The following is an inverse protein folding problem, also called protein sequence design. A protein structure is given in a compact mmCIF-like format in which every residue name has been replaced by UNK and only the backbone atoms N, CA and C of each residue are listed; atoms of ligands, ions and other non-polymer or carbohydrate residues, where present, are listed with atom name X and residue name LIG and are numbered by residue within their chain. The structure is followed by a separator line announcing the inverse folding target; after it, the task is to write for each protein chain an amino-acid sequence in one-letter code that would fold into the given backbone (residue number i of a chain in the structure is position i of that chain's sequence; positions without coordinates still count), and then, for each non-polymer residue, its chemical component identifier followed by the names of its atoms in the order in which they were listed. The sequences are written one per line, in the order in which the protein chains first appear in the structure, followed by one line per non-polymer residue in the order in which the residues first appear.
data_IF_097403759096
#
_entry.id   IF_097403759096
#
_cell.length_a   1.000
_cell.length_b   1.000
_cell.length_c   1.000
_cell.angle_alpha   90.00
_cell.angle_beta   90.00
_cell.angle_gamma   90.00
#
_symmetry.space_group_name_H-M   'P 1'
#
loop_
_entity.id
_entity.type
_entity.pdbx_description
1 polymer ?
#
# COMPACT_ATOMS: atom_id res chain seq x y z
N UNK A 1 -8.47 -11.82 11.11
CA UNK A 1 -9.33 -10.36 11.90
C UNK A 1 -9.41 -9.91 10.33
N UNK A 2 -10.96 -10.33 10.03
CA UNK A 2 -11.55 -9.80 8.83
C UNK A 2 -12.04 -8.16 9.29
N UNK A 3 -11.90 -6.85 8.28
CA UNK A 3 -11.83 -5.50 9.07
C UNK A 3 -13.22 -5.54 7.89
N UNK A 4 -14.44 -5.73 8.48
CA UNK A 4 -15.75 -5.32 7.48
C UNK A 4 -15.97 -3.86 7.48
N UNK A 5 -16.05 -3.45 5.96
CA UNK A 5 -16.40 -2.21 5.16
C UNK A 5 -17.82 -2.09 5.30
N UNK A 6 -17.75 -1.28 6.38
CA UNK A 6 -19.72 -0.61 6.83
C UNK A 6 -19.87 0.72 5.66
N UNK A 7 -20.60 0.07 4.61
CA UNK A 7 -21.37 2.03 3.70
C UNK A 7 -22.43 2.10 4.13
N UNK A 8 -22.62 3.02 4.18
CA UNK A 8 -24.07 3.49 4.60
C UNK A 8 -24.53 4.45 2.97
N UNK A 9 -25.97 3.24 2.65
CA UNK A 9 -26.57 3.95 1.43
C UNK A 9 -27.85 4.35 1.88
N UNK A 10 -27.80 5.91 0.92
CA UNK A 10 -28.52 6.74 0.99
C UNK A 10 -30.58 6.15 0.55
N UNK A 11 -31.42 6.27 1.70
CA UNK A 11 -32.66 5.91 1.42
C UNK A 11 -33.16 7.24 1.17
N UNK A 12 -34.00 7.43 0.31
CA UNK A 12 -34.89 8.88 -0.44
C UNK A 12 -36.24 8.21 0.06
N UNK A 13 -36.52 8.68 1.05
CA UNK A 13 -38.30 8.82 1.41
C UNK A 13 -38.93 9.11 0.45
N UNK A 14 -40.43 8.47 -0.12
CA UNK A 14 -41.78 9.11 -0.47
C UNK A 14 -42.52 8.77 0.31
N UNK A 15 -43.25 9.75 0.97
CA UNK A 15 -44.67 9.86 1.90
C UNK A 15 -45.68 9.10 1.52
N UNK A 16 -46.13 8.51 2.21
CA UNK A 16 -47.44 7.52 2.00
C UNK A 16 -47.02 6.18 2.59
N UNK A 17 -47.53 6.21 3.90
CA UNK A 17 -47.83 4.08 4.60
C UNK A 17 -48.54 3.57 4.01
N UNK A 18 -48.73 2.51 4.48
CA UNK A 18 -47.92 1.63 5.46
C UNK A 18 -47.59 0.18 5.57
N UNK A 19 -46.63 -0.67 6.27
CA UNK A 19 -45.85 -1.81 5.99
C UNK A 19 -47.19 -3.11 6.41
N UNK A 20 -46.65 -4.34 5.96
CA UNK A 20 -46.90 -5.45 6.69
C UNK A 20 -46.39 -6.50 6.42
N UNK A 21 -45.78 -7.27 7.61
CA UNK A 21 -44.82 -8.70 7.79
C UNK A 21 -44.86 -9.77 6.67
N UNK A 22 -43.77 -10.47 6.45
CA UNK A 22 -43.49 -11.81 6.48
C UNK A 22 -44.35 -13.05 6.27
N UNK A 23 -43.61 -13.53 4.84
CA UNK A 23 -43.00 -14.86 4.63
C UNK A 23 -44.59 -15.89 4.77
N UNK A 24 -44.81 -16.54 4.33
CA UNK A 24 -44.56 -17.84 4.06
C UNK A 24 -44.81 -18.83 2.51
N UNK A 25 -43.68 -19.63 2.56
CA UNK A 25 -44.08 -20.65 1.52
C UNK A 25 -44.62 -21.23 -0.06
N UNK A 26 -43.77 -21.50 -0.81
CA UNK A 26 -43.80 -22.47 -1.93
C UNK A 26 -45.51 -23.22 -1.98
N UNK A 27 -46.27 -23.35 -3.05
CA UNK A 27 -46.74 -24.30 -3.45
C UNK A 27 -47.80 -24.07 -4.48
N UNK A 28 -47.78 -24.43 -6.02
CA UNK A 28 -49.17 -24.91 -6.45
C UNK A 28 -48.25 -26.08 -7.19
N UNK A 29 -48.61 -27.15 -7.11
CA UNK A 29 -48.95 -28.35 -7.90
C UNK A 29 -50.55 -28.46 -8.92
N UNK A 30 -50.50 -29.10 -9.83
CA UNK A 30 -52.08 -29.40 -10.86
C UNK A 30 -53.13 -29.76 -9.68
N UNK A 31 -54.05 -29.04 -10.20
CA UNK A 31 -55.67 -30.04 -9.80
C UNK A 31 -56.20 -29.92 -11.36
N UNK A 32 -56.40 -31.64 -11.50
CA UNK A 32 -57.20 -31.83 -11.99
C UNK A 32 -58.90 -32.00 -12.52
N UNK A 33 -59.63 -32.32 -12.97
CA UNK A 33 -60.98 -32.69 -12.94
C UNK A 33 -62.07 -32.02 -14.46
N UNK A 34 -62.28 -32.91 -15.09
CA UNK A 34 -62.99 -34.02 -14.94
C UNK A 34 -63.67 -35.24 -15.97
N UNK A 35 -63.43 -36.10 -16.34
CA UNK A 35 -64.27 -37.38 -17.19
C UNK A 35 -65.65 -37.49 -16.82
N UNK A 36 -66.63 -37.17 -17.85
CA UNK A 36 -67.81 -37.88 -17.55
C UNK A 36 -68.97 -37.07 -17.25
N UNK A 37 -70.10 -37.32 -18.45
CA UNK A 37 -71.23 -38.44 -18.87
C UNK A 37 -72.22 -37.71 -19.95
N UNK A 38 -72.33 -38.56 -20.74
CA UNK A 38 -72.98 -39.10 -21.45
C UNK A 38 -74.22 -38.26 -21.62
N UNK A 39 -75.04 -38.12 -22.99
CA UNK A 39 -76.52 -38.17 -23.39
C UNK A 39 -76.50 -38.64 -25.12
N UNK A 40 -77.36 -39.77 -24.95
CA UNK A 40 -78.17 -40.34 -25.96
C UNK A 40 -79.28 -39.14 -26.75
N UNK A 41 -78.86 -39.57 -28.36
CA UNK A 41 -79.98 -39.90 -29.24
C UNK A 41 -79.45 -40.43 -30.55
N UNK A 42 -79.60 -41.59 -31.02
CA UNK A 42 -80.13 -41.47 -32.44
C UNK A 42 -81.13 -41.29 -33.14
N UNK A 43 -81.26 -41.91 -34.33
CA UNK A 43 -80.87 -41.99 -35.46
C UNK A 43 -80.98 -41.25 -36.98
N UNK A 44 -80.16 -41.16 -38.21
CA UNK A 44 -80.79 -41.25 -39.46
C UNK A 44 -80.60 -39.62 -40.40
N UNK A 45 -79.15 -40.24 -41.25
CA UNK A 45 -79.08 -39.56 -42.67
C UNK A 45 -79.82 -38.59 -43.16
N UNK A 46 -79.02 -37.93 -43.89
CA UNK A 46 -78.78 -38.19 -45.56
C UNK A 46 -77.52 -37.14 -45.48
N UNK A 47 -76.36 -37.69 -46.54
CA UNK A 47 -75.62 -37.22 -47.21
C UNK A 47 -75.45 -35.88 -47.89
N UNK A 48 -74.42 -35.24 -47.38
CA UNK A 48 -73.75 -34.55 -48.14
C UNK A 48 -72.20 -33.76 -47.91
N UNK A 49 -71.02 -34.63 -49.58
CA UNK A 49 -70.32 -33.82 -50.05
C UNK A 49 -68.93 -33.58 -49.02
N UNK A 50 -67.67 -34.40 -49.81
CA UNK A 50 -66.73 -34.02 -50.24
C UNK A 50 -65.39 -33.40 -48.76
N UNK A 51 -64.18 -34.31 -49.50
CA UNK A 51 -62.96 -34.10 -49.22
C UNK A 51 -62.16 -33.91 -47.85
N UNK A 52 -61.18 -34.14 -48.22
CA UNK A 52 -60.46 -34.22 -46.60
C UNK A 52 -58.96 -35.00 -46.84
N UNK A 53 -58.58 -35.73 -47.58
CA UNK A 53 -57.28 -36.33 -47.61
C UNK A 53 -56.21 -35.97 -48.61
N UNK A 54 -55.45 -35.28 -47.81
CA UNK A 54 -53.85 -34.61 -48.32
C UNK A 54 -53.04 -34.01 -47.13
N UNK A 55 -53.33 -33.87 -46.23
CA UNK A 55 -53.03 -32.73 -45.10
C UNK A 55 -51.18 -33.71 -44.47
N UNK A 56 -51.32 -35.08 -44.19
CA UNK A 56 -50.05 -35.44 -43.60
C UNK A 56 -48.84 -35.60 -44.36
N UNK A 57 -48.45 -36.14 -45.65
CA UNK A 57 -47.54 -35.93 -46.37
C UNK A 57 -47.15 -34.64 -46.33
N UNK A 58 -47.83 -33.65 -46.65
CA UNK A 58 -47.27 -32.25 -46.57
C UNK A 58 -46.63 -31.58 -45.35
N UNK A 59 -47.14 -32.26 -43.71
CA UNK A 59 -46.96 -32.05 -42.41
C UNK A 59 -45.01 -32.41 -42.25
N UNK A 60 -45.34 -33.45 -42.68
CA UNK A 60 -44.02 -34.22 -42.87
C UNK A 60 -42.77 -33.86 -43.22
N UNK A 61 -43.29 -32.87 -44.35
CA UNK A 61 -42.02 -32.36 -45.93
C UNK A 61 -42.18 -30.70 -44.80
N UNK A 62 -42.95 -30.18 -43.82
CA UNK A 62 -42.67 -29.22 -43.38
C UNK A 62 -41.80 -29.34 -42.03
N UNK A 63 -42.29 -30.46 -41.87
CA UNK A 63 -40.70 -31.17 -40.28
C UNK A 63 -39.62 -31.38 -40.80
N UNK A 64 -39.72 -32.05 -41.78
CA UNK A 64 -38.18 -32.54 -42.34
C UNK A 64 -37.43 -30.96 -42.87
N UNK A 65 -38.12 -30.31 -43.30
CA UNK A 65 -37.70 -28.99 -43.26
C UNK A 65 -37.21 -28.21 -42.71
N UNK A 66 -38.16 -28.22 -41.33
CA UNK A 66 -37.44 -27.52 -40.47
C UNK A 66 -36.61 -28.08 -39.77
N UNK A 67 -36.30 -29.04 -39.70
CA UNK A 67 -35.65 -30.55 -39.17
C UNK A 67 -33.96 -30.40 -39.93
N UNK A 68 -34.01 -29.59 -40.98
CA UNK A 68 -33.02 -29.38 -42.24
C UNK A 68 -32.38 -27.98 -41.55
N UNK A 69 -33.57 -27.29 -41.28
CA UNK A 69 -32.86 -25.71 -41.07
C UNK A 69 -32.47 -25.64 -39.34
N UNK A 70 -33.01 -26.50 -38.81
CA UNK A 70 -32.52 -26.84 -36.97
C UNK A 70 -30.65 -26.82 -37.26
N UNK A 71 -30.51 -28.24 -38.25
CA UNK A 71 -29.49 -28.35 -38.72
C UNK A 71 -28.20 -27.61 -38.79
N UNK A 72 -28.87 -27.22 -40.17
CA UNK A 72 -27.94 -25.82 -40.58
C UNK A 72 -27.24 -24.56 -39.20
N UNK A 73 -28.26 -24.20 -38.79
CA UNK A 73 -28.33 -23.11 -37.82
C UNK A 73 -27.19 -23.64 -36.61
N UNK A 74 -27.47 -25.15 -35.94
CA UNK A 74 -26.68 -25.58 -35.43
C UNK A 74 -25.27 -25.39 -35.65
N UNK A 75 -24.92 -26.33 -37.23
CA UNK A 75 -23.70 -26.26 -37.43
C UNK A 75 -23.40 -25.02 -37.79
N UNK A 76 -23.77 -23.66 -38.18
CA UNK A 76 -23.45 -22.42 -38.13
C UNK A 76 -23.04 -21.79 -36.99
N UNK A 77 -24.10 -21.94 -35.62
CA UNK A 77 -23.73 -21.34 -34.38
C UNK A 77 -22.68 -22.53 -33.83
N UNK A 78 -21.90 -23.75 -34.18
CA UNK A 78 -20.61 -24.37 -34.34
C UNK A 78 -19.39 -23.78 -34.20
N UNK A 79 -19.53 -23.47 -35.51
CA UNK A 79 -18.28 -22.97 -36.18
C UNK A 79 -18.28 -21.46 -35.93
N UNK A 80 -19.13 -20.28 -35.65
CA UNK A 80 -18.80 -19.59 -34.82
C UNK A 80 -18.57 -18.91 -33.61
N UNK A 81 -19.12 -20.61 -32.92
CA UNK A 81 -18.38 -20.89 -30.80
C UNK A 81 -17.09 -20.76 -31.18
N UNK A 82 -16.64 -22.12 -32.33
CA UNK A 82 -15.12 -22.58 -32.20
C UNK A 82 -14.16 -20.98 -32.95
N UNK A 83 -14.48 -20.16 -33.73
CA UNK A 83 -14.25 -18.97 -34.30
C UNK A 83 -13.81 -17.95 -32.99
N UNK A 84 -15.22 -17.70 -32.43
CA UNK A 84 -14.92 -17.14 -31.38
C UNK A 84 -14.33 -17.13 -30.47
N UNK A 85 -13.96 -18.86 -30.05
CA UNK A 85 -13.21 -19.06 -28.86
C UNK A 85 -11.40 -19.32 -29.62
N UNK A 86 -11.40 -19.25 -30.79
CA UNK A 86 -9.78 -18.66 -31.25
C UNK A 86 -9.61 -17.43 -30.69
N UNK A 87 -10.28 -16.48 -31.45
CA UNK A 87 -9.96 -14.86 -30.96
C UNK A 87 -9.84 -14.59 -29.75
N UNK A 88 -10.50 -15.22 -28.83
CA UNK A 88 -10.69 -14.85 -27.28
C UNK A 88 -9.55 -15.45 -27.10
N UNK A 89 -8.88 -16.93 -27.03
CA UNK A 89 -7.49 -17.34 -26.33
C UNK A 89 -6.21 -16.71 -26.82
N UNK A 90 -6.48 -16.42 -27.74
CA UNK A 90 -5.47 -15.40 -28.87
C UNK A 90 -5.08 -14.02 -28.05
N UNK A 91 -6.40 -12.92 -28.05
CA UNK A 91 -6.46 -12.02 -26.83
C UNK A 91 -6.31 -12.03 -25.29
N UNK A 92 -6.46 -13.28 -24.69
CA UNK A 92 -6.03 -13.51 -23.50
C UNK A 92 -4.69 -14.22 -23.52
N UNK A 93 -3.89 -14.31 -24.29
CA UNK A 93 -2.61 -14.62 -24.29
C UNK A 93 -1.55 -13.05 -24.87
N UNK A 94 -2.21 -12.27 -25.52
CA UNK A 94 -1.75 -11.10 -25.63
C UNK A 94 -1.68 -10.17 -24.54
N UNK A 95 -2.90 -10.11 -24.07
CA UNK A 95 -3.14 -9.63 -22.08
C UNK A 95 -2.17 -9.90 -21.32
N UNK A 96 -1.98 -11.66 -21.19
CA UNK A 96 -1.05 -12.16 -20.32
C UNK A 96 0.02 -11.41 -20.79
N UNK A 97 0.79 -11.56 -21.92
CA UNK A 97 1.94 -11.03 -22.13
C UNK A 97 2.16 -9.46 -21.87
N UNK A 98 1.06 -8.59 -22.11
CA UNK A 98 1.37 -7.43 -21.76
C UNK A 98 1.34 -7.13 -20.67
N UNK A 99 0.37 -8.06 -19.66
CA UNK A 99 0.28 -8.01 -18.31
C UNK A 99 1.85 -8.06 -17.71
N UNK A 100 2.33 -9.16 -18.09
CA UNK A 100 3.54 -9.42 -18.00
C UNK A 100 5.01 -8.01 -17.62
N UNK A 101 4.61 -7.84 -19.59
CA UNK A 101 5.72 -6.96 -19.39
C UNK A 101 5.14 -5.16 -18.14
N UNK A 102 4.31 -5.27 -18.50
CA UNK A 102 3.49 -3.95 -17.22
C UNK A 102 4.13 -4.61 -16.06
N UNK A 103 4.11 -5.06 -15.19
CA UNK A 103 4.37 -6.16 -14.14
C UNK A 103 5.83 -5.72 -14.02
N UNK A 104 6.93 -6.56 -15.23
CA UNK A 104 8.15 -6.52 -15.08
C UNK A 104 8.97 -4.74 -15.31
N UNK A 105 8.24 -3.69 -15.81
CA UNK A 105 8.59 -2.56 -15.63
C UNK A 105 7.84 -1.89 -14.92
N UNK A 106 7.22 -2.35 -14.01
CA UNK A 106 6.44 -1.70 -12.86
C UNK A 106 7.92 -2.23 -11.74
N UNK A 107 8.51 -3.43 -11.65
CA UNK A 107 9.08 -3.64 -11.02
C UNK A 107 10.96 -2.97 -11.31
N UNK A 108 10.63 -2.80 -12.17
CA UNK A 108 12.29 -2.40 -12.99
C UNK A 108 11.99 -0.29 -12.04
N UNK A 109 10.82 -0.07 -12.56
CA UNK A 109 10.62 1.20 -11.98
C UNK A 109 10.89 1.61 -10.43
N UNK A 110 10.24 0.65 -9.62
CA UNK A 110 10.50 0.42 -7.85
C UNK A 110 11.86 0.61 -7.76
N UNK A 111 12.60 -0.78 -8.70
CA UNK A 111 13.85 -1.17 -8.38
C UNK A 111 14.91 0.48 -8.47
N UNK A 112 14.45 1.69 -9.88
CA UNK A 112 15.34 2.52 -10.09
C UNK A 112 14.84 3.65 -9.29
N UNK A 113 13.56 3.54 -8.73
CA UNK A 113 13.42 4.65 -7.47
C UNK A 113 14.10 4.19 -6.24
N UNK A 114 14.03 3.15 -6.31
CA UNK A 114 15.18 2.58 -4.76
C UNK A 114 16.37 3.45 -4.85
N UNK A 115 17.08 3.13 -5.82
CA UNK A 115 18.30 3.45 -5.96
C UNK A 115 18.09 4.98 -6.26
N UNK A 116 17.40 5.49 -6.73
CA UNK A 116 17.39 7.26 -6.78
C UNK A 116 16.77 7.68 -5.43
N UNK A 117 16.16 7.06 -4.74
CA UNK A 117 16.26 7.48 -2.93
C UNK A 117 17.31 7.31 -2.56
N UNK A 118 17.88 6.08 -2.64
CA UNK A 118 19.49 6.05 -1.94
C UNK A 118 20.57 6.87 -2.07
N UNK A 119 20.39 7.26 -3.28
CA UNK A 119 21.78 8.29 -4.00
C UNK A 119 21.26 9.70 -3.48
N UNK A 120 19.97 10.25 -4.07
CA UNK A 120 19.72 11.54 -3.18
C UNK A 120 19.86 11.41 -2.09
N UNK A 121 19.37 10.55 -0.99
CA UNK A 121 19.68 10.05 0.74
C UNK A 121 21.57 10.48 0.65
N UNK A 122 22.06 9.99 0.07
CA UNK A 122 23.87 10.14 0.39
C UNK A 122 24.28 11.02 -0.29
N UNK A 123 23.54 11.74 -1.35
CA UNK A 123 24.16 13.21 -1.62
C UNK A 123 23.85 14.12 -0.54
N UNK A 124 22.42 14.04 0.18
CA UNK A 124 22.51 14.87 0.95
C UNK A 124 23.24 14.74 2.38
N UNK A 125 23.43 13.41 2.78
CA UNK A 125 24.56 13.62 3.67
C UNK A 125 25.99 14.06 3.23
N UNK A 126 26.36 13.94 2.12
CA UNK A 126 28.09 14.43 1.33
C UNK A 126 28.02 16.11 1.49
N UNK A 127 26.61 16.54 0.66
CA UNK A 127 26.76 17.65 0.72
C UNK A 127 26.43 18.54 2.01
N UNK A 128 26.32 18.35 3.21
CA UNK A 128 26.34 18.39 4.83
C UNK A 128 27.62 19.34 5.46
N UNK A 129 28.87 18.20 4.10
CA UNK A 129 30.21 18.62 5.06
C UNK A 129 31.03 19.54 4.00
N UNK A 130 31.84 20.59 4.08
CA UNK A 130 32.61 21.19 3.47
C UNK A 130 34.00 20.25 2.87
N UNK A 131 34.33 19.45 3.87
CA UNK A 131 35.40 18.54 3.19
C UNK A 131 35.19 16.78 4.04
N UNK A 132 34.09 16.41 2.87
CA UNK A 132 33.67 14.76 3.10
C UNK A 132 34.73 13.60 3.25
N UNK A 133 34.89 13.39 4.37
CA UNK A 133 36.25 12.34 4.57
C UNK A 133 35.42 10.75 4.29
N UNK A 134 35.23 10.43 3.14
CA UNK A 134 35.10 9.06 2.53
C UNK A 134 34.74 8.11 3.13
N UNK A 135 36.41 7.60 3.72
CA UNK A 135 36.99 6.10 4.34
C UNK A 135 36.33 6.35 5.70
N UNK A 136 36.14 7.65 6.14
CA UNK A 136 35.48 7.63 7.84
C UNK A 136 34.13 7.35 8.10
N UNK A 137 33.29 7.89 6.91
CA UNK A 137 31.81 8.45 6.85
C UNK A 137 31.72 6.87 6.33
N UNK A 138 31.88 6.54 5.15
CA UNK A 138 31.43 5.18 4.11
C UNK A 138 32.21 4.26 4.55
N UNK A 139 32.40 3.71 5.66
CA UNK A 139 33.17 1.99 5.67
C UNK A 139 32.12 1.22 4.84
N UNK A 140 33.12 0.18 4.20
CA UNK A 140 32.50 -0.74 3.52
C UNK A 140 31.22 -0.25 2.07
N UNK A 141 31.77 1.27 1.91
CA UNK A 141 30.74 1.60 0.60
C UNK A 141 29.11 2.01 1.22
N UNK A 142 29.11 1.51 2.54
CA UNK A 142 27.67 2.56 3.08
C UNK A 142 28.16 3.62 4.03
N UNK A 143 27.12 4.68 3.64
CA UNK A 143 27.68 6.04 4.63
C UNK A 143 26.36 6.25 5.54
N UNK A 144 27.12 6.55 6.69
CA UNK A 144 26.37 6.70 8.14
C UNK A 144 26.27 8.21 8.28
N UNK A 145 25.33 8.55 8.88
CA UNK A 145 24.92 9.94 9.32
C UNK A 145 26.61 10.68 10.00
N UNK A 146 27.01 9.59 11.27
CA UNK A 146 28.01 10.17 11.91
C UNK A 146 28.84 8.57 12.18
N UNK A 147 29.88 9.31 12.57
CA UNK A 147 31.22 8.18 12.87
C UNK A 147 30.43 6.89 13.98
N UNK A 148 31.41 6.05 13.76
CA UNK A 148 30.96 4.52 14.64
C UNK A 148 31.59 5.42 16.47
N UNK A 149 30.77 5.21 17.38
CA UNK A 149 30.46 5.85 18.70
C UNK A 149 30.06 7.05 18.90
N UNK A 150 29.55 8.04 17.79
CA UNK A 150 29.28 9.08 17.56
C UNK A 150 27.84 8.67 17.99
N UNK A 151 26.79 10.15 18.94
CA UNK A 151 25.57 9.48 18.73
C UNK A 151 24.68 10.80 17.80
N UNK A 152 23.69 10.79 16.89
CA UNK A 152 22.73 11.29 16.20
C UNK A 152 21.94 11.83 17.02
N UNK A 153 21.58 13.14 17.06
CA UNK A 153 20.55 14.17 16.88
C UNK A 153 20.79 15.56 16.42
N UNK A 154 19.12 15.42 15.86
CA UNK A 154 18.88 16.40 14.60
C UNK A 154 20.12 16.30 13.63
N UNK A 155 20.81 17.64 13.31
CA UNK A 155 21.96 17.28 11.81
C UNK A 155 23.38 17.63 13.02
N UNK A 156 22.81 17.27 13.94
CA UNK A 156 24.42 17.07 14.52
C UNK A 156 24.68 15.49 15.01
N UNK A 157 26.45 15.33 15.41
CA UNK A 157 26.67 13.83 16.21
C UNK A 157 27.43 14.83 17.38
N UNK A 158 27.30 13.89 18.27
CA UNK A 158 27.79 14.34 19.57
C UNK A 158 28.34 12.72 20.29
N UNK A 159 29.52 12.97 20.96
CA UNK A 159 30.34 12.25 21.29
C UNK A 159 30.38 12.38 23.03
N UNK A 160 30.14 11.21 23.75
CA UNK A 160 30.50 11.52 24.72
C UNK A 160 31.93 10.75 25.26
N UNK A 161 32.39 11.45 25.91
CA UNK A 161 33.88 11.24 26.19
C UNK A 161 33.70 10.29 27.76
N UNK A 162 33.20 8.61 28.30
CA UNK A 162 33.41 8.39 29.79
C UNK A 162 35.18 7.98 29.80
N UNK A 163 34.92 7.91 31.10
CA UNK A 163 36.71 7.43 31.63
C UNK A 163 36.56 6.86 32.72
N UNK A 164 36.77 5.54 32.94
CA UNK A 164 36.61 4.58 33.99
C UNK A 164 37.96 5.22 34.78
N UNK A 165 38.71 5.58 34.35
CA UNK A 165 40.14 5.87 35.22
C UNK A 165 40.26 7.26 35.39
N UNK A 166 39.93 8.37 36.61
CA UNK A 166 40.17 9.56 37.00
C UNK A 166 41.67 10.53 36.72
N UNK A 167 42.55 9.38 36.51
CA UNK A 167 43.99 10.21 35.00
C UNK A 167 43.36 10.28 33.43
N UNK A 168 42.73 9.60 33.09
CA UNK A 168 42.16 10.16 31.60
C UNK A 168 41.65 11.27 31.53
N UNK A 169 40.71 11.92 33.05
CA UNK A 169 39.60 12.81 32.70
C UNK A 169 40.80 14.33 32.44
N UNK A 170 40.41 15.00 31.75
CA UNK A 170 41.11 16.63 31.33
C UNK A 170 40.53 17.79 31.64
N UNK A 171 40.80 18.61 31.58
CA UNK A 171 40.72 20.31 32.24
C UNK A 171 39.89 20.53 30.88
N UNK A 172 38.66 21.84 31.17
CA UNK A 172 38.22 22.22 29.84
C UNK A 172 39.07 22.21 28.35
N UNK A 173 40.28 23.17 28.63
CA UNK A 173 40.97 23.17 27.67
C UNK A 173 42.16 21.98 26.86
N UNK A 174 42.11 21.12 27.98
CA UNK A 174 42.20 19.50 27.58
C UNK A 174 41.20 18.33 26.52
N UNK A 175 40.15 18.78 26.95
CA UNK A 175 38.69 18.44 26.23
C UNK A 175 38.49 19.02 25.14
N UNK A 176 38.77 20.06 25.16
CA UNK A 176 38.31 20.98 23.93
C UNK A 176 39.48 20.62 22.95
N UNK A 177 40.81 20.61 22.85
CA UNK A 177 42.12 20.27 22.47
C UNK A 177 41.85 18.77 21.70
N UNK A 178 41.31 18.00 22.74
CA UNK A 178 40.88 16.32 22.28
C UNK A 178 39.85 16.52 20.99
N UNK A 179 38.49 17.17 21.56
CA UNK A 179 37.91 17.25 20.12
C UNK A 179 38.31 17.86 19.12
N UNK A 180 39.47 19.43 19.12
CA UNK A 180 39.58 19.22 17.89
C UNK A 180 40.63 18.42 17.24
N UNK A 181 41.57 17.40 17.43
CA UNK A 181 42.12 16.29 16.94
C UNK A 181 41.05 15.55 17.01
N UNK A 182 39.48 15.31 17.06
CA UNK A 182 38.83 14.65 16.07
C UNK A 182 37.75 15.48 15.57
N UNK A 183 38.69 16.45 15.19
CA UNK A 183 37.83 17.14 14.14
C UNK A 183 36.15 18.01 14.68
N UNK A 184 36.06 18.19 15.73
CA UNK A 184 35.30 18.51 16.85
C UNK A 184 35.62 19.67 17.50
N UNK A 185 33.98 20.33 18.18
CA UNK A 185 34.47 21.34 19.13
C UNK A 185 33.98 20.45 20.29
N UNK A 186 34.00 20.89 21.48
CA UNK A 186 32.88 21.34 22.85
C UNK A 186 31.62 21.63 22.45
N UNK A 187 31.10 20.88 22.84
CA UNK A 187 28.96 21.20 22.48
C UNK A 187 28.45 22.29 23.13
N UNK A 188 28.25 23.46 22.04
CA UNK A 188 27.20 24.40 22.27
C UNK A 188 25.29 23.77 22.48
N UNK A 189 24.91 24.43 23.60
CA UNK A 189 23.59 23.97 24.03
C UNK A 189 22.92 25.02 23.08
N UNK A 190 21.76 25.24 22.12
CA UNK A 190 20.93 25.99 21.41
C UNK A 190 20.04 25.78 21.21
N UNK A 191 19.20 24.30 22.17
CA UNK A 191 17.97 24.27 22.16
C UNK A 191 17.63 23.65 23.89
N UNK A 192 16.33 23.65 24.69
CA UNK A 192 15.97 22.82 25.63
C UNK A 192 16.00 21.16 25.23
N UNK A 193 15.56 21.01 23.90
CA UNK A 193 15.71 19.29 23.84
C UNK A 193 16.76 19.15 23.49
N UNK A 194 17.86 19.89 23.14
CA UNK A 194 19.20 19.71 22.70
C UNK A 194 19.50 19.28 24.00
N UNK A 195 19.51 20.00 25.25
CA UNK A 195 19.37 19.93 26.36
C UNK A 195 19.24 18.47 27.49
N UNK A 196 18.34 18.33 27.10
CA UNK A 196 17.43 17.00 27.21
C UNK A 196 18.10 15.75 26.79
N UNK A 197 18.17 16.06 25.59
CA UNK A 197 18.92 14.82 24.35
C UNK A 197 20.28 14.57 25.58
N UNK A 198 21.56 15.72 25.82
CA UNK A 198 22.46 15.29 26.09
C UNK A 198 22.17 14.55 27.35
N UNK A 199 21.55 15.18 28.63
CA UNK A 199 21.18 14.86 29.84
C UNK A 199 20.86 13.17 29.99
N UNK A 200 20.17 12.63 28.88
CA UNK A 200 19.98 10.99 28.65
C UNK A 200 21.07 10.37 28.21
N UNK A 201 22.67 10.73 27.75
CA UNK A 201 23.61 10.77 27.69
C UNK A 201 24.81 10.71 28.35
N UNK A 202 24.68 11.43 30.02
CA UNK A 202 25.72 11.95 30.77
C UNK A 202 25.30 11.55 32.20
N UNK A 203 26.04 10.34 32.25
CA UNK A 203 25.63 9.99 34.20
C UNK A 203 26.26 11.72 35.17
N UNK A 204 25.42 11.72 36.15
CA UNK A 204 25.27 12.38 37.43
C UNK A 204 26.55 12.12 38.16
N UNK A 205 27.31 12.94 38.44
CA UNK A 205 28.26 12.94 39.89
C UNK A 205 27.82 13.27 40.82
N UNK A 206 28.35 12.87 41.88
CA UNK A 206 27.65 13.88 43.81
C UNK A 206 29.13 13.81 44.21
N UNK A 207 29.24 15.20 42.98
CA UNK A 207 30.36 15.91 43.57
C UNK A 207 30.76 16.94 42.21
N UNK A 208 30.90 18.12 42.63
CA UNK A 208 31.28 19.14 41.40
C UNK A 208 32.55 19.04 40.82
N UNK A 209 33.19 18.35 40.96
CA UNK A 209 34.75 17.97 40.13
C UNK A 209 34.56 17.38 39.23
N UNK A 210 33.27 16.20 38.95
CA UNK A 210 32.85 15.55 38.19
C UNK A 210 31.89 15.46 37.17
N UNK A 211 32.13 15.65 35.73
CA UNK A 211 31.37 15.73 34.75
C UNK A 211 31.65 15.95 33.47
N UNK A 212 30.88 16.24 32.74
CA UNK A 212 31.25 16.21 31.05
C UNK A 212 31.64 17.91 30.90
N UNK A 213 32.76 18.16 30.55
CA UNK A 213 32.81 19.84 29.87
C UNK A 213 31.80 19.90 28.69
N UNK A 214 31.53 20.73 28.44
CA UNK A 214 30.73 21.68 27.79
C UNK A 214 31.37 22.86 26.84
N UNK A 215 31.23 23.56 25.98
CA UNK A 215 31.72 24.85 25.04
C UNK A 215 31.50 25.96 25.97
N UNK A 216 30.77 26.11 27.06
CA UNK A 216 30.55 27.18 28.38
C UNK A 216 31.83 27.24 28.34
N UNK A 217 32.58 28.73 28.74
CA UNK A 217 33.60 28.98 29.31
C UNK A 217 33.60 30.45 29.66
N UNK A 218 34.03 30.37 31.12
CA UNK A 218 34.60 31.93 31.61
C UNK A 218 35.50 33.09 31.24
N UNK A 219 34.81 33.80 30.54
CA UNK A 219 36.36 34.81 30.07
C UNK A 219 36.90 36.01 31.33
N UNK A 220 38.07 35.50 31.60
CA UNK A 220 39.14 35.49 32.63
C UNK A 220 39.06 36.96 32.69
N UNK A 221 38.82 37.62 31.78
CA UNK A 221 39.14 39.24 31.24
C UNK A 221 38.05 40.07 31.63
N UNK A 222 37.35 39.60 31.71
CA UNK A 222 35.54 39.93 31.92
C UNK A 222 34.99 39.93 33.10
N UNK A 223 34.86 38.57 33.32
CA UNK A 223 33.91 37.40 33.85
C UNK A 223 32.96 36.82 33.53
N UNK A 224 32.67 36.88 31.94
CA UNK A 224 31.74 37.06 31.53
C UNK A 224 31.28 35.89 30.99
N UNK A 225 30.89 34.72 30.71
CA UNK A 225 30.24 33.19 30.15
C UNK A 225 30.86 33.25 29.12
N UNK A 226 31.27 32.75 28.18
CA UNK A 226 30.77 32.90 26.22
C UNK A 226 30.89 31.52 25.78
N UNK A 227 30.23 31.04 25.19
CA UNK A 227 30.46 29.87 24.23
C UNK A 227 31.46 29.93 23.55
N UNK A 228 32.21 28.67 22.60
CA UNK A 228 33.47 28.53 22.19
C UNK A 228 33.45 29.15 21.05
N UNK A 229 32.39 29.44 20.27
CA UNK A 229 31.67 30.37 19.14
C UNK A 229 32.33 32.32 19.65
N UNK A 230 32.59 32.30 20.79
CA UNK A 230 32.78 33.62 21.21
C UNK A 230 31.15 34.36 21.26
N UNK A 231 30.09 33.85 21.12
CA UNK A 231 28.80 34.56 21.45
C UNK A 231 28.58 34.09 23.20
N UNK A 232 27.94 35.16 23.65
CA UNK A 232 27.41 35.71 25.06
C UNK A 232 26.43 34.23 25.15
N UNK A 233 26.87 34.08 26.51
CA UNK A 233 25.77 33.09 27.15
C UNK A 233 24.04 33.71 27.23
N UNK A 234 23.29 33.16 26.02
CA UNK A 234 22.07 33.68 26.21
C UNK A 234 21.28 31.90 26.68
N UNK A 235 20.09 32.31 27.64
CA UNK A 235 19.19 31.69 27.91
C UNK A 235 18.09 31.74 26.53
N UNK A 236 17.68 31.75 25.78
CA UNK A 236 16.27 31.71 25.20
C UNK A 236 15.26 30.25 25.64
#
# INVERSE_FOLDING_TARGET
MEEELNYVTPTFKRDGAPAREEASSVIYDQVLVNIGRENTITPENPSEKREGGYLQPLLCVLAAALGIVCVILVSVIIMLSNRISAVKSEQEREIKNFTTQVLQLGRKTEEIARDRDQLNWTLGVILQYDVFSVNVHCPQRVCKPCEDGWIRFKSNCYLFQESSYYYHWRSWEGSRKKCNEMMADLVMIESLEEQEFINNYTEGYNDDAHGYWIGLSNNNINGTWMWINGSNFTVE
#
